data_IF_260043886051
#
_entry.id   IF_260043886051
#
_cell.length_a   1.000
_cell.length_b   1.000
_cell.length_c   1.000
_cell.angle_alpha   90.00
_cell.angle_beta   90.00
_cell.angle_gamma   90.00
#
_symmetry.space_group_name_H-M   'P 1'
#
loop_
_entity.id
_entity.type
_entity.pdbx_description
1 polymer ?
#
# COMPACT_ATOMS: atom_id res chain seq x y z
N UNK A 1 15.63 -37.20 6.40
CA UNK A 1 15.08 -35.98 7.20
C UNK A 1 15.02 -34.95 6.15
N UNK A 2 13.81 -34.85 5.78
CA UNK A 2 13.92 -33.36 4.74
C UNK A 2 14.11 -32.37 5.55
N UNK A 3 14.06 -31.14 5.00
CA UNK A 3 14.33 -30.08 5.73
C UNK A 3 12.83 -29.75 5.76
N UNK A 4 12.12 -29.72 7.37
CA UNK A 4 10.70 -28.67 7.31
C UNK A 4 10.78 -27.80 6.82
N UNK A 5 10.18 -27.40 5.17
CA UNK A 5 9.23 -26.36 4.55
C UNK A 5 8.36 -25.70 5.45
N UNK A 6 8.96 -25.39 6.69
CA UNK A 6 8.33 -24.43 7.28
C UNK A 6 7.50 -23.36 6.61
N UNK A 7 6.25 -23.27 6.72
CA UNK A 7 5.62 -22.48 6.00
C UNK A 7 5.59 -21.48 6.46
N UNK A 8 6.72 -20.47 5.66
CA UNK A 8 6.62 -19.04 5.23
C UNK A 8 5.25 -18.70 5.13
N UNK A 9 4.71 -17.74 6.20
CA UNK A 9 4.05 -17.24 5.89
C UNK A 9 3.59 -16.18 4.79
N UNK A 10 2.52 -16.21 4.34
CA UNK A 10 2.44 -15.97 2.50
C UNK A 10 2.34 -14.41 2.56
N UNK A 11 3.29 -13.87 2.52
CA UNK A 11 2.91 -12.46 2.30
C UNK A 11 2.75 -11.51 1.21
N UNK A 12 1.62 -11.27 1.48
CA UNK A 12 0.73 -10.30 0.38
C UNK A 12 2.01 -8.85 0.42
N UNK A 13 2.22 -8.28 -0.99
CA UNK A 13 2.96 -7.40 -1.45
C UNK A 13 1.29 -6.51 -1.94
N UNK A 14 1.68 -5.31 -1.35
CA UNK A 14 0.78 -4.23 -2.33
C UNK A 14 1.64 -2.91 -2.89
N UNK A 15 1.56 -2.50 -3.76
CA UNK A 15 2.35 -0.84 -4.27
C UNK A 15 1.21 0.28 -4.15
N UNK A 16 1.77 1.01 -3.34
CA UNK A 16 0.99 2.23 -3.34
C UNK A 16 1.66 3.35 -4.15
N UNK A 17 0.92 4.00 -4.77
CA UNK A 17 1.48 5.14 -5.87
C UNK A 17 0.76 5.85 -4.58
N UNK A 18 1.68 7.65 -4.72
CA UNK A 18 1.17 8.83 -4.41
C UNK A 18 1.17 10.09 -4.87
N UNK A 19 -0.25 10.73 -5.44
CA UNK A 19 0.03 11.81 -6.14
C UNK A 19 1.01 13.08 -6.06
N UNK A 20 1.37 13.20 -5.01
CA UNK A 20 2.40 13.76 -4.63
C UNK A 20 3.99 12.81 -3.89
N UNK A 21 5.02 12.72 -5.22
CA UNK A 21 6.63 12.09 -4.55
C UNK A 21 6.90 12.49 -3.67
N UNK A 22 6.82 13.64 -3.28
CA UNK A 22 7.07 14.58 -1.69
C UNK A 22 6.93 13.58 -0.87
N UNK A 23 5.66 13.03 -0.54
CA UNK A 23 4.87 12.63 0.44
C UNK A 23 5.23 10.82 0.70
N UNK A 24 6.14 10.58 -0.38
CA UNK A 24 6.49 8.80 -0.71
C UNK A 24 7.13 8.51 0.73
N UNK A 25 8.67 9.04 0.90
CA UNK A 25 9.43 8.96 2.11
C UNK A 25 8.41 9.22 3.90
N UNK A 26 7.54 10.23 3.81
CA UNK A 26 6.62 10.33 4.99
C UNK A 26 5.79 9.72 4.69
N UNK A 27 5.28 8.64 4.07
CA UNK A 27 3.97 7.00 4.08
C UNK A 27 4.99 5.99 4.56
N UNK A 28 5.93 6.00 3.57
CA UNK A 28 6.72 4.67 4.27
C UNK A 28 7.22 4.94 5.83
N UNK A 29 8.01 6.04 6.31
CA UNK A 29 8.05 6.41 7.63
C UNK A 29 6.87 6.36 8.38
N UNK A 30 5.46 6.59 7.74
CA UNK A 30 4.60 5.90 8.71
C UNK A 30 4.09 4.40 8.82
N UNK A 31 4.17 4.20 8.09
CA UNK A 31 3.96 2.33 7.50
C UNK A 31 4.59 1.74 8.33
N UNK A 32 6.02 2.21 8.07
CA UNK A 32 7.21 1.45 9.56
C UNK A 32 6.41 1.33 10.78
N UNK A 33 6.27 2.41 10.83
CA UNK A 33 5.56 1.95 12.68
C UNK A 33 4.54 1.03 12.85
N UNK A 34 4.22 0.32 11.97
CA UNK A 34 3.18 -0.77 12.23
C UNK A 34 3.98 -2.13 12.12
N UNK A 35 3.50 -3.17 13.05
CA UNK A 35 4.24 -4.49 13.67
C UNK A 35 4.03 -5.23 12.14
N UNK A 36 4.91 -6.12 11.69
CA UNK A 36 5.33 -7.02 10.78
C UNK A 36 4.77 -6.74 9.25
N UNK A 37 5.36 -5.52 9.06
CA UNK A 37 5.28 -4.80 7.96
C UNK A 37 6.84 -4.24 7.73
N UNK A 38 7.08 -5.06 6.26
CA UNK A 38 8.16 -4.45 5.62
C UNK A 38 7.93 -3.14 4.68
N UNK A 39 8.52 -2.13 4.47
CA UNK A 39 8.11 -1.28 3.17
C UNK A 39 9.41 -0.61 2.72
N UNK A 40 9.25 -0.86 1.23
CA UNK A 40 10.75 0.00 0.46
C UNK A 40 10.06 0.67 -0.93
N UNK A 41 9.98 1.41 -0.83
CA UNK A 41 10.55 2.45 -2.40
C UNK A 41 10.92 1.44 -3.79
N UNK A 42 10.17 1.10 -4.45
CA UNK A 42 10.46 0.86 -5.51
C UNK A 42 10.24 1.83 -6.90
N UNK A 43 10.84 1.52 -7.86
CA UNK A 43 10.78 2.39 -9.42
C UNK A 43 9.19 1.74 -9.79
N UNK A 44 8.37 2.65 -10.10
CA UNK A 44 7.11 2.35 -10.88
C UNK A 44 7.44 1.87 -12.36
N UNK A 45 6.76 0.67 -12.57
CA UNK A 45 6.69 0.21 -14.01
C UNK A 45 5.80 1.30 -15.06
N UNK A 46 6.14 1.56 -15.98
CA UNK A 46 5.26 2.64 -16.45
C UNK A 46 4.32 2.05 -17.50
N UNK A 47 2.94 2.48 -17.61
CA UNK A 47 1.94 1.57 -18.66
C UNK A 47 2.23 1.70 -19.99
N UNK A 48 1.73 0.83 -21.02
CA UNK A 48 1.55 0.65 -22.17
C UNK A 48 1.45 2.34 -23.04
N UNK A 49 2.57 2.76 -23.42
CA UNK A 49 2.24 4.41 -24.34
C UNK A 49 2.75 5.52 -23.35
N UNK A 50 3.17 5.26 -21.67
CA UNK A 50 3.60 6.04 -21.04
C UNK A 50 5.07 6.32 -21.06
N UNK A 51 5.32 7.91 -20.73
CA UNK A 51 6.40 8.35 -20.64
C UNK A 51 7.27 8.03 -18.85
N UNK A 52 7.88 6.93 -18.22
CA UNK A 52 8.49 7.42 -17.20
C UNK A 52 7.15 6.65 -16.59
N UNK A 53 7.66 6.55 -15.03
CA UNK A 53 6.96 5.98 -13.95
C UNK A 53 7.35 6.84 -12.80
N UNK A 54 6.50 7.23 -11.50
CA UNK A 54 7.06 7.35 -10.58
C UNK A 54 6.83 6.25 -9.49
N UNK A 55 7.97 6.48 -8.43
CA UNK A 55 8.98 5.81 -8.05
C UNK A 55 7.11 5.15 -6.23
N UNK A 56 6.94 4.13 -6.49
CA UNK A 56 6.07 3.53 -5.38
C UNK A 56 6.41 2.77 -4.44
N UNK A 57 5.17 2.53 -3.31
CA UNK A 57 6.38 1.51 -2.25
C UNK A 57 5.01 0.74 -1.95
N UNK A 58 6.47 0.04 -2.39
CA UNK A 58 5.89 -1.41 -2.06
C UNK A 58 5.87 -2.35 -0.35
N UNK A 59 4.44 -2.16 -0.20
CA UNK A 59 4.61 -2.71 1.51
C UNK A 59 4.13 -4.83 1.20
N UNK A 60 5.12 -5.39 1.98
CA UNK A 60 5.25 -6.24 2.51
C UNK A 60 4.91 -6.90 3.65
N UNK A 61 3.23 -7.48 3.91
CA UNK A 61 3.22 -7.98 5.28
C UNK A 61 2.58 -9.45 5.04
N UNK A 62 2.42 -10.02 6.28
CA UNK A 62 1.34 -11.09 6.77
C UNK A 62 -0.10 -10.21 6.26
N UNK A 63 -0.86 -11.16 5.89
CA UNK A 63 -2.43 -10.47 5.92
C UNK A 63 -2.76 -9.83 6.83
N UNK A 64 -2.56 -10.02 8.49
CA UNK A 64 -3.09 -9.38 9.51
C UNK A 64 -1.84 -7.94 9.68
N UNK A 65 -0.87 -7.83 9.25
CA UNK A 65 0.00 -6.98 9.51
C UNK A 65 -0.27 -5.87 7.88
N UNK A 66 -0.85 -6.53 7.24
CA UNK A 66 -0.92 -5.78 5.76
C UNK A 66 -2.12 -4.92 6.24
N UNK A 67 -3.26 -5.54 6.89
CA UNK A 67 -4.83 -5.30 7.55
C UNK A 67 -4.41 -3.71 8.60
N UNK A 68 -3.49 -3.97 9.13
CA UNK A 68 -2.88 -3.11 10.05
C UNK A 68 -2.14 -1.48 9.19
N UNK A 69 -1.46 -2.28 8.33
CA UNK A 69 -0.91 -0.86 7.56
C UNK A 69 -1.77 -0.18 6.87
N UNK A 70 -2.78 -0.53 5.99
CA UNK A 70 -3.98 -0.20 5.42
C UNK A 70 -5.12 0.86 6.53
N UNK A 71 -5.00 0.14 7.95
CA UNK A 71 -6.06 1.01 8.75
C UNK A 71 -5.17 2.58 9.50
N UNK A 72 -4.30 2.79 8.85
CA UNK A 72 -3.53 3.96 9.32
C UNK A 72 -3.82 5.36 8.32
N UNK A 73 -4.03 4.79 7.16
CA UNK A 73 -4.05 5.88 5.87
C UNK A 73 -4.85 6.57 6.39
N UNK A 74 -6.43 5.87 6.14
CA UNK A 74 -7.03 7.41 6.81
C UNK A 74 -6.64 8.68 7.16
N UNK A 75 -5.85 8.13 8.93
CA UNK A 75 -5.55 8.96 9.63
C UNK A 75 -4.18 10.18 8.54
N UNK A 76 -3.33 9.32 8.06
CA UNK A 76 -1.93 9.64 7.12
C UNK A 76 -2.98 10.92 5.83
N UNK A 77 -4.01 10.01 5.08
CA UNK A 77 -4.41 11.12 4.12
C UNK A 77 -4.96 12.64 4.39
N UNK A 78 -5.71 12.51 5.99
CA UNK A 78 -6.65 13.57 6.42
C UNK A 78 -5.63 14.68 6.97
N UNK A 79 -4.35 13.97 7.66
CA UNK A 79 -3.10 15.10 7.95
C UNK A 79 -2.54 15.56 7.07
N UNK A 80 -3.07 15.28 5.50
CA UNK A 80 -2.31 15.76 4.68
C UNK A 80 -2.67 16.68 3.80
N UNK A 81 -2.25 17.95 2.71
CA UNK A 81 -2.71 19.04 1.83
C UNK A 81 -4.04 18.62 1.55
N UNK A 82 -5.05 19.70 1.28
CA UNK A 82 -5.82 19.20 0.57
C UNK A 82 -5.66 18.64 -0.73
N UNK A 83 -6.06 17.63 -1.09
CA UNK A 83 -6.04 16.87 -2.31
C UNK A 83 -5.16 15.64 -2.76
N UNK A 84 -4.62 15.20 -1.91
CA UNK A 84 -3.58 14.23 -1.48
C UNK A 84 -4.11 12.81 -1.71
N UNK A 85 -3.33 12.00 -2.57
CA UNK A 85 -4.48 10.74 -2.96
C UNK A 85 -3.34 9.76 -2.96
N UNK A 86 -3.37 8.57 -2.56
CA UNK A 86 -3.07 6.89 -3.15
C UNK A 86 -3.86 6.05 -3.68
N UNK A 87 -3.04 5.76 -4.90
CA UNK A 87 -3.13 4.78 -5.61
C UNK A 87 -3.33 3.54 -5.31
N UNK A 88 -3.90 2.61 -5.77
CA UNK A 88 -3.21 0.95 -5.29
C UNK A 88 -4.19 0.23 -6.13
N UNK A 89 -3.25 -1.08 -6.55
CA UNK A 89 -3.67 -2.08 -7.28
C UNK A 89 -3.72 -3.55 -6.69
N UNK A 90 -5.10 -3.65 -6.58
CA UNK A 90 -5.25 -4.94 -6.00
C UNK A 90 -5.94 -6.15 -6.58
N UNK A 91 -5.42 -7.31 -6.98
CA UNK A 91 -6.30 -8.34 -7.79
C UNK A 91 -7.20 -7.63 -9.10
N UNK A 92 -6.06 -6.90 -9.41
CA UNK A 92 -6.62 -6.21 -10.98
C UNK A 92 -7.54 -5.00 -10.81
N UNK A 93 -8.05 -5.05 -9.29
CA UNK A 93 -8.80 -4.27 -9.39
C UNK A 93 -7.94 -2.26 -8.50
N UNK A 94 -8.08 -1.68 -9.78
CA UNK A 94 -7.39 -0.09 -9.29
C UNK A 94 -8.48 0.95 -8.00
N UNK A 95 -7.48 1.39 -7.03
CA UNK A 95 -8.57 1.97 -5.81
C UNK A 95 -7.43 3.55 -6.19
N UNK A 96 -8.70 4.41 -5.67
CA UNK A 96 -8.06 5.34 -5.36
C UNK A 96 -8.95 5.83 -3.92
N UNK A 97 -7.66 6.15 -2.92
CA UNK A 97 -8.04 6.61 -1.98
C UNK A 97 -7.24 8.51 -1.68
N UNK A 98 -8.60 8.78 -1.18
CA UNK A 98 -7.86 10.36 -0.88
C UNK A 98 -9.11 10.78 0.13
N UNK A 99 -8.80 11.93 0.76
CA UNK A 99 -9.78 12.53 2.21
C UNK A 99 -11.15 12.41 2.24
N UNK A 100 -12.14 12.26 0.89
CA UNK A 100 -13.16 12.43 0.77
C UNK A 100 -13.89 11.23 0.57
N UNK A 101 -13.00 9.74 0.19
CA UNK A 101 -14.18 8.51 0.02
C UNK A 101 -12.92 7.75 1.12
N UNK A 102 -11.92 7.91 1.82
CA UNK A 102 -11.08 6.70 2.37
C UNK A 102 -11.89 6.18 2.71
N UNK A 103 -12.82 6.24 3.84
CA UNK A 103 -13.69 5.78 4.64
C UNK A 103 -14.57 4.85 4.06
N UNK A 104 -14.97 5.40 2.43
CA UNK A 104 -16.01 4.17 1.38
C UNK A 104 -15.27 3.17 0.63
N UNK A 105 -14.23 3.14 0.61
CA UNK A 105 -13.06 2.54 0.06
C UNK A 105 -12.35 1.73 0.87
N UNK A 106 -11.77 2.18 1.88
CA UNK A 106 -10.88 1.04 2.85
C UNK A 106 -11.59 -0.43 3.14
N UNK A 107 -13.06 -0.68 3.29
CA UNK A 107 -13.70 -1.70 3.98
C UNK A 107 -13.32 -2.63 2.08
N UNK A 108 -13.60 -2.06 1.15
CA UNK A 108 -13.48 -2.64 -0.64
C UNK A 108 -11.76 -3.29 -0.24
N UNK A 109 -10.95 -2.09 0.19
CA UNK A 109 -9.73 -2.77 -0.17
C UNK A 109 -9.45 -4.16 1.08
N UNK A 110 -9.83 -3.76 1.89
CA UNK A 110 -9.92 -4.95 3.11
C UNK A 110 -10.09 -6.26 2.56
N UNK A 111 -11.75 -5.71 1.56
CA UNK A 111 -12.08 -7.32 1.45
C UNK A 111 -11.01 -8.08 0.66
N UNK A 112 -10.66 -7.31 -0.56
CA UNK A 112 -9.95 -7.67 -1.68
C UNK A 112 -8.28 -7.98 -0.76
N UNK A 113 -7.68 -7.74 0.17
CA UNK A 113 -7.13 -8.26 0.91
C UNK A 113 -7.04 -9.67 1.33
N UNK A 114 -8.05 -9.90 1.81
CA UNK A 114 -8.42 -11.10 2.88
C UNK A 114 -9.17 -12.44 1.99
N UNK A 115 -9.97 -11.76 0.75
CA UNK A 115 -10.00 -12.74 -0.31
C UNK A 115 -9.66 -13.82 -0.99
#
# INVERSE_FOLDING_TARGET
MAPDDGDVPERQKVELAVSDPSQLASLRDWLRGQQDVEVRVTPGVPGAGEQGALDVLAVLASSSGMIAAIRVLPEYIRSRRSGFRIETTVRGEKLVLDATNVDDVLPVLERLLRG
#
